data_IF_790500797881
#
_entry.id   IF_790500797881
#
_cell.length_a   1.000
_cell.length_b   1.000
_cell.length_c   1.000
_cell.angle_alpha   90.00
_cell.angle_beta   90.00
_cell.angle_gamma   90.00
#
_symmetry.space_group_name_H-M   'P 1'
#
loop_
_entity.id
_entity.type
_entity.pdbx_description
1 polymer ?
#
# COMPACT_ATOMS: atom_id res chain seq x y z
N UNK A 1 13.80 7.89 11.73
CA UNK A 1 12.82 7.78 10.79
C UNK A 1 13.72 7.18 9.58
N UNK A 2 13.64 5.57 9.01
CA UNK A 2 14.75 4.83 8.42
C UNK A 2 14.60 5.76 6.70
N UNK A 3 13.93 6.20 6.30
CA UNK A 3 13.94 6.11 4.59
C UNK A 3 13.87 7.84 4.40
N UNK A 4 13.65 8.89 5.34
CA UNK A 4 14.41 10.45 5.27
C UNK A 4 13.67 10.88 3.79
N UNK A 5 14.82 11.98 3.32
CA UNK A 5 14.53 12.30 1.75
C UNK A 5 14.08 11.52 0.49
N UNK A 6 14.71 9.87 0.64
CA UNK A 6 15.35 9.27 -0.44
C UNK A 6 13.65 9.50 -0.76
N UNK A 7 14.13 9.16 -2.46
CA UNK A 7 13.11 8.72 -3.59
C UNK A 7 13.43 8.29 -4.53
N UNK A 8 12.78 7.21 -5.45
CA UNK A 8 11.80 6.61 -5.33
C UNK A 8 11.72 5.86 -4.15
N UNK A 9 10.98 5.47 -3.72
CA UNK A 9 10.35 4.14 -2.84
C UNK A 9 9.18 3.39 -2.99
N UNK A 10 10.49 1.77 -3.06
CA UNK A 10 9.75 0.78 -3.21
C UNK A 10 9.56 0.01 -2.29
N UNK A 11 8.03 -0.25 -1.89
CA UNK A 11 7.28 -0.79 -0.75
C UNK A 11 7.12 -2.32 -0.99
N UNK A 12 7.58 -3.40 -0.68
CA UNK A 12 7.22 -4.42 -0.86
C UNK A 12 6.93 -5.36 0.45
N UNK A 13 5.77 -5.88 0.54
CA UNK A 13 5.04 -7.09 1.30
C UNK A 13 5.20 -7.90 0.76
N UNK A 14 5.10 -9.27 1.94
CA UNK A 14 5.20 -10.55 1.92
C UNK A 14 4.03 -11.04 2.69
N UNK A 15 3.23 -11.97 2.01
CA UNK A 15 1.93 -12.73 2.98
C UNK A 15 1.88 -14.04 2.58
N UNK A 16 2.48 -14.97 3.19
CA UNK A 16 2.76 -16.20 3.09
C UNK A 16 3.84 -16.05 1.20
N UNK A 17 2.62 -16.60 0.29
CA UNK A 17 3.41 -17.29 -0.97
C UNK A 17 2.81 -15.90 -1.54
N UNK A 18 2.24 -14.71 -1.17
CA UNK A 18 2.54 -13.69 -2.00
C UNK A 18 3.27 -12.65 -1.83
N UNK A 19 3.76 -12.18 -2.63
CA UNK A 19 5.11 -10.87 -2.90
C UNK A 19 4.12 -9.72 -3.71
N UNK A 20 4.22 -9.03 -3.38
CA UNK A 20 3.34 -7.98 -3.82
C UNK A 20 3.94 -6.56 -3.17
N UNK A 21 3.61 -5.22 -3.74
CA UNK A 21 3.83 -3.91 -3.34
C UNK A 21 3.47 -2.53 -4.42
N UNK A 22 4.20 -1.68 -4.39
CA UNK A 22 3.91 -0.29 -4.70
C UNK A 22 5.11 0.50 -4.94
N UNK A 23 5.72 0.98 -6.17
CA UNK A 23 6.46 2.54 -6.28
C UNK A 23 5.86 3.52 -5.73
N UNK A 24 6.70 4.18 -5.16
CA UNK A 24 5.85 6.16 -5.31
C UNK A 24 7.25 6.82 -6.06
N UNK A 25 7.00 7.73 -6.63
CA UNK A 25 8.32 8.79 -7.36
C UNK A 25 8.77 9.49 -5.95
N UNK A 26 8.04 9.63 -4.97
CA UNK A 26 8.06 10.88 -4.02
C UNK A 26 8.57 9.83 -2.81
N UNK A 27 9.23 10.65 -1.50
CA UNK A 27 9.21 9.87 -0.28
C UNK A 27 8.42 10.41 0.25
N UNK A 28 8.37 9.87 1.68
CA UNK A 28 7.04 9.81 2.63
C UNK A 28 6.93 11.31 2.84
N UNK A 29 5.85 12.33 2.74
CA UNK A 29 6.02 13.65 3.26
C UNK A 29 5.16 13.38 4.94
N UNK A 30 5.34 13.66 5.97
CA UNK A 30 5.07 13.63 7.09
C UNK A 30 3.90 15.19 6.63
N UNK A 31 2.81 15.25 8.08
CA UNK A 31 2.19 16.61 8.61
C UNK A 31 2.89 17.44 9.38
N UNK A 32 3.03 18.63 9.69
CA UNK A 32 3.53 19.61 10.64
C UNK A 32 3.12 18.88 12.05
N UNK A 33 1.41 18.80 11.96
CA UNK A 33 0.47 17.87 13.48
C UNK A 33 1.43 16.66 13.86
N UNK A 34 1.21 15.92 14.84
CA UNK A 34 1.15 14.65 15.37
C UNK A 34 0.13 13.98 15.26
N UNK A 35 -0.91 15.20 14.97
CA UNK A 35 -2.28 14.32 14.76
C UNK A 35 -3.21 14.49 13.75
N UNK A 36 -2.20 15.20 12.75
CA UNK A 36 -2.79 15.64 11.35
C UNK A 36 -2.22 14.04 10.80
N UNK A 37 -3.21 14.50 8.91
CA UNK A 37 -2.40 13.51 8.00
C UNK A 37 -2.21 14.54 7.14
N UNK A 38 -1.22 14.39 5.59
CA UNK A 38 -1.06 14.91 4.60
C UNK A 38 -1.38 14.03 3.62
N UNK A 39 -2.35 14.41 2.57
CA UNK A 39 -2.52 14.09 1.41
C UNK A 39 -1.72 14.69 -0.20
N UNK A 40 -1.15 14.21 -0.71
CA UNK A 40 -0.28 15.05 -1.78
C UNK A 40 -0.31 13.63 -3.18
N UNK A 41 -0.62 14.52 -4.49
CA UNK A 41 -0.54 13.67 -5.54
C UNK A 41 1.38 13.44 -5.84
N UNK A 42 1.15 12.31 -5.90
CA UNK A 42 2.53 11.15 -6.35
C UNK A 42 2.18 9.79 -7.80
N UNK A 43 2.84 9.64 -8.24
CA UNK A 43 3.29 8.73 -9.40
C UNK A 43 3.29 7.64 -8.68
N UNK A 44 2.05 6.11 -8.96
CA UNK A 44 2.23 5.51 -7.85
C UNK A 44 2.01 4.58 -9.46
N UNK A 45 2.74 2.88 -8.86
CA UNK A 45 2.27 1.97 -9.65
C UNK A 45 2.05 0.54 -8.58
N UNK A 46 1.77 -0.44 -8.98
CA UNK A 46 1.60 -1.76 -7.89
C UNK A 46 2.24 -2.61 -8.78
N UNK A 47 2.89 -3.50 -8.35
CA UNK A 47 3.37 -4.83 -9.16
C UNK A 47 3.42 -6.00 -7.92
N UNK A 48 3.10 -7.35 -8.73
CA UNK A 48 2.51 -8.57 -8.16
C UNK A 48 3.96 -9.38 -8.55
N UNK A 49 4.90 -9.83 -7.64
CA UNK A 49 5.85 -11.03 -8.15
C UNK A 49 6.18 -12.27 -8.14
N UNK A 50 5.05 -12.85 -6.98
CA UNK A 50 4.58 -13.97 -6.57
C UNK A 50 3.17 -13.95 -6.30
N UNK A 51 2.84 -15.17 -6.54
CA UNK A 51 1.33 -16.00 -5.84
C UNK A 51 0.33 -15.77 -7.04
N UNK A 52 -0.79 -14.88 -7.63
CA UNK A 52 -1.40 -14.61 -8.40
C UNK A 52 -1.54 -14.63 -10.10
N UNK A 53 -0.03 -14.72 -10.51
CA UNK A 53 0.19 -14.36 -11.50
C UNK A 53 1.36 -15.11 -11.86
N UNK A 54 1.57 -15.68 -13.21
CA UNK A 54 2.35 -16.82 -14.02
C UNK A 54 4.02 -15.97 -13.64
N UNK A 55 4.35 -14.71 -13.81
CA UNK A 55 5.27 -14.21 -14.32
C UNK A 55 5.19 -12.70 -13.10
N UNK A 56 5.91 -11.77 -12.61
CA UNK A 56 6.01 -10.58 -11.92
C UNK A 56 5.29 -10.15 -13.07
N UNK A 57 4.48 -9.23 -12.77
CA UNK A 57 3.76 -7.78 -13.50
C UNK A 57 3.64 -6.51 -12.54
N UNK A 58 3.27 -5.64 -13.90
CA UNK A 58 3.38 -4.00 -13.22
C UNK A 58 1.85 -4.24 -13.43
N UNK A 59 1.29 -3.18 -12.14
CA UNK A 59 -0.08 -2.81 -12.48
C UNK A 59 -0.01 -1.01 -12.30
N UNK A 60 -0.83 -0.97 -13.10
CA UNK A 60 -0.64 0.80 -13.77
C UNK A 60 -1.76 1.01 -12.79
N UNK A 61 -1.57 1.99 -12.42
CA UNK A 61 -3.21 2.92 -11.27
C UNK A 61 -3.04 4.16 -12.25
N UNK A 62 -4.22 4.98 -12.51
CA UNK A 62 -4.66 6.39 -12.85
C UNK A 62 -5.59 7.19 -12.12
N UNK A 63 -6.02 8.26 -12.61
CA UNK A 63 -6.37 9.34 -11.77
C UNK A 63 -6.11 9.48 -10.24
N UNK A 64 -7.43 9.19 -9.78
CA UNK A 64 -7.73 9.61 -8.55
C UNK A 64 -6.84 8.87 -7.52
N UNK A 65 -6.15 7.54 -8.45
CA UNK A 65 -5.24 6.88 -7.16
C UNK A 65 -3.70 6.86 -7.63
N UNK A 66 -3.18 7.90 -8.32
CA UNK A 66 -1.84 8.90 -8.20
C UNK A 66 -1.74 9.44 -7.02
N UNK A 67 -2.05 9.10 -5.87
CA UNK A 67 -2.01 9.64 -4.57
C UNK A 67 -1.15 8.76 -3.32
N UNK A 68 -0.66 9.94 -2.78
CA UNK A 68 -0.36 8.87 -1.24
C UNK A 68 -0.91 9.56 0.04
N UNK A 69 -1.27 8.97 1.02
CA UNK A 69 -1.64 9.77 2.41
C UNK A 69 -0.58 9.11 2.96
N UNK A 70 -0.20 10.27 4.17
CA UNK A 70 0.76 9.94 5.25
C UNK A 70 0.00 10.60 6.77
N UNK A 71 -0.26 9.64 7.40
CA UNK A 71 -0.65 10.54 8.77
C UNK A 71 0.40 10.75 9.77
N UNK A 72 0.36 11.95 10.67
CA UNK A 72 1.41 11.97 11.89
C UNK A 72 1.38 10.60 13.15
N UNK A 73 2.16 11.30 13.73
CA UNK A 73 2.65 9.81 14.90
C UNK A 73 1.75 9.68 15.36
N UNK A 74 1.03 10.73 16.05
CA UNK A 74 -0.19 10.41 16.85
C UNK A 74 -1.59 10.61 16.00
N UNK A 75 -1.64 10.79 14.61
CA UNK A 75 -2.53 10.48 13.64
C UNK A 75 -3.04 9.06 12.96
N UNK A 76 -3.98 9.43 12.24
CA UNK A 76 -4.21 7.62 11.51
C UNK A 76 -4.93 8.95 9.93
N UNK A 77 -4.78 7.69 9.10
CA UNK A 77 -6.01 8.08 7.52
C UNK A 77 -6.33 6.74 7.62
N UNK A 78 -7.68 6.85 7.40
CA UNK A 78 -8.82 5.96 7.16
C UNK A 78 -8.15 4.76 8.23
N UNK A 79 -8.56 4.47 9.41
CA UNK A 79 -7.81 4.28 10.64
C UNK A 79 -6.40 3.48 10.57
N UNK A 80 -5.43 4.08 9.05
CA UNK A 80 -3.89 3.84 9.52
C UNK A 80 -3.24 4.85 8.96
N UNK A 81 -1.76 4.41 9.02
CA UNK A 81 -0.30 5.22 9.14
C UNK A 81 -0.35 5.78 7.66
N UNK A 82 -0.47 4.96 6.49
CA UNK A 82 0.03 5.24 5.09
C UNK A 82 -1.29 4.54 4.12
N UNK A 83 -1.29 5.69 2.98
CA UNK A 83 -2.38 5.04 2.20
C UNK A 83 -1.85 5.54 0.83
N UNK A 84 -1.53 4.45 -0.06
CA UNK A 84 -0.40 4.13 -1.26
C UNK A 84 -1.62 4.09 -2.14
N UNK A 85 -1.89 4.57 -3.53
CA UNK A 85 -2.75 4.14 -4.68
C UNK A 85 -4.19 4.23 -4.24
N UNK A 86 -4.54 5.10 -3.23
CA UNK A 86 -5.98 5.30 -2.80
C UNK A 86 -6.66 3.80 -1.69
N UNK A 87 -5.85 2.46 -2.43
CA UNK A 87 -6.18 1.22 -2.02
C UNK A 87 -5.13 -0.05 -1.15
N UNK A 88 -4.00 1.07 -1.05
CA UNK A 88 -3.04 -0.19 0.08
C UNK A 88 -2.86 0.98 1.40
N UNK A 89 -3.30 0.17 2.42
CA UNK A 89 -3.13 0.59 3.50
C UNK A 89 -1.91 -0.21 4.57
N UNK A 90 -1.23 0.87 5.48
CA UNK A 90 -0.10 0.13 6.32
C UNK A 90 -0.05 0.71 7.64
N UNK A 91 -0.20 -0.37 8.88
CA UNK A 91 -0.64 0.02 9.35
C UNK A 91 -2.37 0.14 10.26
N UNK A 92 -3.22 -0.52 9.23
CA UNK A 92 -4.22 -1.14 9.15
C UNK A 92 -5.11 -1.19 10.61
N UNK A 93 -6.07 -0.70 11.34
CA UNK A 93 -6.43 -1.45 12.40
C UNK A 93 -8.37 -1.19 12.79
N UNK A 94 -8.78 -1.34 11.47
CA UNK A 94 -10.30 -0.80 11.23
C UNK A 94 -11.08 0.11 10.61
N UNK A 95 -11.99 0.16 10.32
CA UNK A 95 -13.07 1.23 10.26
C UNK A 95 -13.39 1.58 11.53
N UNK A 96 -12.77 2.48 12.28
CA UNK A 96 -13.45 3.14 13.58
C UNK A 96 -12.63 4.20 13.74
N UNK A 97 -13.27 5.60 14.57
CA UNK A 97 -12.25 6.75 15.50
C UNK A 97 -10.65 5.79 15.97
N UNK A 98 -10.58 4.58 15.80
CA UNK A 98 -8.97 4.03 16.57
C UNK A 98 -8.30 4.61 16.11
N UNK A 99 -7.31 4.59 16.41
CA UNK A 99 -5.42 4.50 16.25
C UNK A 99 -5.36 3.31 15.42
N UNK A 100 -4.40 3.54 14.28
CA UNK A 100 -3.83 3.18 13.38
C UNK A 100 -2.83 1.57 14.06
N UNK A 101 -3.09 0.76 13.72
CA UNK A 101 -2.36 -0.38 14.65
C UNK A 101 -1.34 -0.05 15.19
N UNK A 102 -0.80 -0.98 15.85
CA UNK A 102 0.66 -0.48 16.70
C UNK A 102 1.97 -1.09 15.50
N UNK A 103 1.08 -2.38 14.71
CA UNK A 103 2.31 -3.46 13.47
C UNK A 103 2.23 -2.38 12.18
N UNK A 104 2.98 -2.14 11.90
CA UNK A 104 2.86 -1.81 10.65
C UNK A 104 2.50 -3.07 9.22
N UNK A 105 2.93 -3.54 9.72
CA UNK A 105 2.52 -5.10 8.87
C UNK A 105 0.60 -5.18 8.91
N UNK A 106 0.26 -4.79 9.84
CA UNK A 106 -1.22 -4.72 9.65
C UNK A 106 -1.88 -3.93 8.64
N UNK A 107 -2.20 -4.96 7.46
CA UNK A 107 -3.07 -4.26 5.87
C UNK A 107 -4.37 -4.69 5.87
N UNK A 108 -4.42 -3.20 4.52
CA UNK A 108 -5.54 -3.47 3.74
C UNK A 108 -5.33 -3.79 2.63
N UNK A 109 -6.14 -4.65 1.54
CA UNK A 109 -5.39 -4.17 -0.04
C UNK A 109 -6.13 -4.60 -0.62
N UNK A 110 -6.92 -4.28 -1.49
CA UNK A 110 -7.53 -4.52 -3.29
C UNK A 110 -7.36 -3.48 -4.04
N UNK A 111 -7.97 -4.38 -4.84
CA UNK A 111 -7.54 -3.52 -6.73
C UNK A 111 -8.74 -3.86 -7.46
N UNK A 112 -9.04 -2.69 -7.86
CA UNK A 112 -10.62 -2.51 -8.72
C UNK A 112 -10.05 -3.55 -9.77
N UNK A 113 -10.97 -4.26 -10.56
CA UNK A 113 -11.34 -5.22 -11.67
C UNK A 113 -10.97 -4.67 -13.02
N UNK A 114 -10.79 -3.54 -13.03
CA UNK A 114 -10.69 -1.87 -14.07
C UNK A 114 -9.26 -1.89 -13.89
N UNK A 115 -8.15 -2.33 -13.05
CA UNK A 115 -6.96 -1.96 -12.78
C UNK A 115 -6.31 -3.32 -12.76
N UNK A 116 -6.96 -4.76 -12.57
CA UNK A 116 -6.39 -5.93 -12.43
C UNK A 116 -5.62 -6.33 -13.73
N UNK A 117 -4.20 -6.13 -14.01
CA UNK A 117 -4.15 -7.14 -15.22
C UNK A 117 -4.73 -8.08 -15.86
N UNK A 118 -4.80 -8.73 -17.51
CA UNK A 118 -5.60 -9.89 -17.78
C UNK A 118 -4.22 -10.85 -16.76
N UNK A 119 -5.01 -12.29 -16.72
CA UNK A 119 -3.87 -13.33 -15.62
C UNK A 119 -3.96 -13.56 -14.64
N UNK A 120 -4.57 -13.05 -14.05
CA UNK A 120 -4.90 -12.64 -12.32
C UNK A 120 -6.18 -13.74 -11.99
N UNK A 121 -5.36 -14.98 -11.71
CA UNK A 121 -6.08 -15.70 -10.99
C UNK A 121 -6.39 -15.94 -9.60
N UNK A 122 -5.95 -14.81 -8.63
CA UNK A 122 -5.91 -15.22 -7.45
C UNK A 122 -7.18 -15.07 -6.70
N UNK A 123 -7.42 -14.69 -5.48
CA UNK A 123 -8.68 -14.04 -4.88
C UNK A 123 -9.24 -12.65 -5.01
N UNK A 124 -10.50 -12.86 -4.82
CA UNK A 124 -11.16 -11.56 -5.00
C UNK A 124 -12.46 -11.92 -4.08
N UNK A 125 -13.04 -10.40 -3.50
CA UNK A 125 -13.80 -10.09 -2.72
C UNK A 125 -15.42 -10.44 -3.76
N UNK A 126 -16.53 -10.18 -3.38
CA UNK A 126 -17.73 -10.14 -4.20
C UNK A 126 -17.99 -9.10 -4.85
N UNK A 127 -17.26 -7.97 -4.75
CA UNK A 127 -17.47 -6.50 -5.52
C UNK A 127 -16.11 -7.17 -7.19
N UNK A 128 -15.77 -8.30 -7.44
CA UNK A 128 -14.82 -8.86 -7.82
C UNK A 128 -13.59 -7.97 -7.82
N UNK A 129 -12.91 -6.93 -7.23
CA UNK A 129 -12.10 -6.48 -6.67
C UNK A 129 -11.05 -7.34 -6.07
N UNK A 130 -9.72 -7.42 -6.76
CA UNK A 130 -8.81 -8.44 -7.00
C UNK A 130 -7.66 -8.27 -5.21
N UNK A 131 -7.60 -9.69 -4.90
CA UNK A 131 -6.43 -9.53 -3.47
C UNK A 131 -5.06 -9.66 -3.55
N UNK A 132 -4.18 -8.98 -3.24
CA UNK A 132 -2.54 -9.02 -3.74
C UNK A 132 -2.42 -9.87 -2.79
N UNK A 133 -2.67 -9.77 -1.19
CA UNK A 133 -2.63 -10.55 -0.25
C UNK A 133 -2.98 -11.85 0.19
N UNK A 134 -4.04 -11.94 -0.90
CA UNK A 134 -4.37 -13.10 -0.47
C UNK A 134 -5.84 -12.86 0.97
N UNK A 135 -6.16 -12.12 1.13
CA UNK A 135 -7.43 -11.72 1.60
C UNK A 135 -7.06 -9.98 1.32
N UNK A 136 -8.55 -9.07 2.06
CA UNK A 136 -8.48 -8.00 1.69
C UNK A 136 -8.11 -7.25 3.31
N UNK A 137 -8.15 -7.87 4.63
CA UNK A 137 -7.20 -7.37 5.57
C UNK A 137 -6.53 -8.61 6.02
N UNK A 138 -5.27 -8.13 6.32
CA UNK A 138 -4.05 -9.51 6.81
C UNK A 138 -3.27 -9.00 7.52
N UNK A 139 -2.02 -9.35 8.64
CA UNK A 139 -1.20 -9.41 8.87
C UNK A 139 0.27 -9.82 8.07
N UNK A 140 1.02 -8.64 7.30
CA UNK A 140 2.03 -8.96 6.61
C UNK A 140 2.76 -9.96 7.41
N UNK A 141 3.83 -10.85 6.96
CA UNK A 141 5.06 -11.38 7.69
C UNK A 141 6.15 -10.20 7.93
N UNK A 142 6.24 -9.73 6.42
CA UNK A 142 7.17 -8.14 6.06
C UNK A 142 6.91 -7.66 5.31
N UNK A 143 7.48 -6.47 5.95
CA UNK A 143 7.37 -5.24 4.60
C UNK A 143 9.15 -4.81 4.77
N UNK A 144 9.23 -4.49 3.59
CA UNK A 144 10.64 -3.64 3.17
C UNK A 144 10.24 -2.56 2.53
N UNK A 145 11.22 -1.56 2.79
CA UNK A 145 11.17 -0.43 1.78
C UNK A 145 12.54 -0.14 1.62
N UNK A 146 13.14 0.45 0.48
CA UNK A 146 13.75 0.19 -0.33
C UNK A 146 13.94 1.48 -1.42
N UNK A 147 15.22 2.06 -1.51
CA UNK A 147 14.97 3.13 -2.37
C UNK A 147 16.53 3.18 -2.90
N UNK A 148 16.60 3.95 -4.40
CA UNK A 148 17.46 3.73 -4.83
C UNK A 148 18.93 4.41 -4.49
N UNK A 149 19.91 4.31 -4.19
CA UNK A 149 21.06 4.97 -4.06
C UNK A 149 21.74 5.41 -5.39
N UNK A 150 22.14 5.90 -5.48
CA UNK A 150 22.76 6.73 -6.82
C UNK A 150 24.48 6.53 -6.69
#
# INVERSE_FOLDING_TARGET
DRVGDAKPLVFVVRNGEYVFGAVISEGIRLPDSSTGYVMYPCKVWWFSLAGHFEKPIKINLYGQEQIVYAAGREGHIDGANVRIGGRMWLGWSGLGPGRPADDIRSCRQYTTGRNVPSGYTGEREEDEDALLGGSKDFMAEEIEVLHWVQ
#
